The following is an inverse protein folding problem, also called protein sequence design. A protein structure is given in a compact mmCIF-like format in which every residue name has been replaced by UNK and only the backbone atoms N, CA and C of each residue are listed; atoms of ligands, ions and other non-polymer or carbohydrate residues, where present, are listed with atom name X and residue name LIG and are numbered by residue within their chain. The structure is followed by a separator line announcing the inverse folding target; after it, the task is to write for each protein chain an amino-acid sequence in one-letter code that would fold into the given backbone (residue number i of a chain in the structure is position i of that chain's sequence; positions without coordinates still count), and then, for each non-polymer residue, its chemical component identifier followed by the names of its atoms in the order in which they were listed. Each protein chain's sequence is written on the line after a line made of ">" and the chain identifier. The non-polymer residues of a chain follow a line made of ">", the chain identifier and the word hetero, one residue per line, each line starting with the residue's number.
data_IF_686835964980
#
_entry.id   IF_686835964980
#
_cell.length_a   1.000
_cell.length_b   1.000
_cell.length_c   1.000
_cell.angle_alpha   90.00
_cell.angle_beta   90.00
_cell.angle_gamma   90.00
#
_symmetry.space_group_name_H-M   'P 1'
#
loop_
_entity.id
_entity.type
_entity.pdbx_description
1 polymer ?
#
# COMPACT_ATOMS: atom_id res chain seq x y z
N UNK A 1 24.71 5.30 1.72
CA UNK A 1 24.56 6.98 1.75
C UNK A 1 23.77 7.20 1.89
N UNK A 2 22.87 7.89 2.85
CA UNK A 2 21.86 9.06 2.66
C UNK A 2 21.29 9.13 2.10
N UNK A 3 19.90 9.44 1.99
CA UNK A 3 18.70 9.45 1.01
C UNK A 3 19.06 11.20 0.21
N UNK A 4 19.46 12.50 1.58
CA UNK A 4 19.18 13.75 1.41
C UNK A 4 20.85 13.84 1.40
N UNK A 5 21.76 12.99 1.50
CA UNK A 5 23.57 12.87 0.35
C UNK A 5 23.69 12.75 -0.88
N UNK A 6 22.32 11.46 -1.23
CA UNK A 6 22.40 11.82 -2.84
C UNK A 6 22.02 12.69 -3.55
N UNK A 7 20.36 13.06 -2.63
CA UNK A 7 19.28 13.69 -3.75
C UNK A 7 19.54 15.49 -3.07
N UNK A 8 20.96 15.51 -2.73
CA UNK A 8 21.50 17.07 -1.65
C UNK A 8 20.58 17.91 -2.17
N UNK A 9 20.12 17.93 -3.63
CA UNK A 9 19.85 19.64 -3.75
C UNK A 9 18.31 19.70 -3.73
N UNK A 10 17.49 17.97 -3.62
CA UNK A 10 15.66 18.56 -3.03
C UNK A 10 15.88 19.42 -2.04
N UNK A 11 14.88 19.90 -1.79
CA UNK A 11 13.75 20.62 -0.75
C UNK A 11 12.70 20.25 -0.69
N UNK A 12 12.24 19.86 0.61
CA UNK A 12 11.07 19.42 1.15
C UNK A 12 10.85 19.95 2.39
N UNK A 13 9.73 19.88 2.86
CA UNK A 13 9.36 20.53 4.30
C UNK A 13 10.09 19.97 5.96
N UNK A 14 9.97 20.07 7.19
CA UNK A 14 10.74 19.49 7.76
C UNK A 14 9.99 17.55 8.41
N UNK A 15 9.00 17.86 7.81
CA UNK A 15 7.67 16.95 8.19
C UNK A 15 8.44 15.57 7.34
N UNK A 16 8.33 15.72 6.17
CA UNK A 16 9.06 15.02 5.01
C UNK A 16 10.53 14.67 4.99
N UNK A 17 11.27 15.53 5.55
CA UNK A 17 12.62 15.46 5.94
C UNK A 17 12.85 14.30 6.72
N UNK A 18 12.35 14.22 7.70
CA UNK A 18 12.21 13.64 9.35
C UNK A 18 11.54 12.36 8.66
N UNK A 19 11.26 11.58 7.85
CA UNK A 19 10.83 10.34 7.40
C UNK A 19 11.69 10.27 6.26
N UNK A 20 13.09 10.70 5.51
CA UNK A 20 13.67 10.15 4.78
C UNK A 20 15.64 10.41 5.55
N UNK A 21 15.23 11.03 6.51
CA UNK A 21 16.47 11.35 6.78
C UNK A 21 17.46 9.97 6.88
N UNK A 22 17.38 9.28 8.01
CA UNK A 22 18.00 7.74 8.13
C UNK A 22 17.62 6.62 6.70
N UNK A 23 17.17 7.18 6.28
CA UNK A 23 16.75 6.51 4.69
C UNK A 23 18.36 6.31 3.42
N UNK A 24 18.28 4.80 3.46
CA UNK A 24 19.96 4.89 2.65
C UNK A 24 19.50 4.76 1.25
N UNK A 25 20.17 4.86 0.47
CA UNK A 25 19.87 4.95 -0.80
C UNK A 25 20.80 3.74 -1.22
N UNK A 26 20.41 2.87 -1.91
CA UNK A 26 21.15 1.42 -1.96
C UNK A 26 21.78 1.39 -3.30
N UNK A 27 20.74 1.72 -4.27
CA UNK A 27 20.75 1.34 -6.04
C UNK A 27 19.88 2.63 -6.62
N UNK A 28 20.68 3.10 -7.94
CA UNK A 28 19.92 3.84 -8.58
C UNK A 28 19.74 3.26 -10.38
N UNK A 29 18.97 2.63 -10.62
CA UNK A 29 18.70 1.14 -11.90
C UNK A 29 17.68 2.17 -12.75
N UNK A 30 18.24 3.32 -13.55
CA UNK A 30 17.63 3.90 -14.71
C UNK A 30 17.72 2.93 -16.19
N UNK A 31 16.37 2.87 -16.33
CA UNK A 31 15.77 2.49 -17.72
C UNK A 31 15.68 3.67 -18.99
N UNK A 32 16.27 3.32 -19.87
CA UNK A 32 16.47 4.35 -21.23
C UNK A 32 14.97 3.84 -21.80
N UNK A 33 14.95 2.74 -21.60
CA UNK A 33 13.09 2.39 -22.81
C UNK A 33 12.18 3.03 -22.42
N UNK A 34 11.75 2.78 -20.92
CA UNK A 34 10.32 3.08 -20.07
C UNK A 34 10.52 4.87 -19.62
N UNK A 35 11.30 5.91 -19.64
CA UNK A 35 12.15 6.72 -19.27
C UNK A 35 11.63 6.66 -17.41
N UNK A 36 12.26 5.71 -17.17
CA UNK A 36 12.57 5.58 -15.48
C UNK A 36 13.47 5.28 -14.94
N UNK A 37 13.34 5.93 -13.58
CA UNK A 37 14.51 6.14 -12.50
C UNK A 37 13.69 4.70 -11.23
N UNK A 38 14.11 3.66 -11.22
CA UNK A 38 13.81 3.27 -9.90
C UNK A 38 14.99 3.42 -8.57
N UNK A 39 14.89 3.72 -7.86
CA UNK A 39 15.63 4.25 -6.62
C UNK A 39 15.38 2.92 -5.56
N UNK A 40 16.28 2.34 -5.11
CA UNK A 40 16.20 0.99 -4.44
C UNK A 40 16.43 1.95 -2.54
N UNK A 41 15.79 1.61 -1.91
CA UNK A 41 16.04 2.48 -0.56
C UNK A 41 15.48 1.28 0.73
N UNK A 42 16.78 1.63 1.29
CA UNK A 42 16.62 0.89 2.94
C UNK A 42 15.89 1.95 3.62
N UNK A 43 14.82 1.40 4.64
CA UNK A 43 14.74 2.27 6.02
C UNK A 43 14.43 1.83 7.08
N UNK A 44 14.88 2.11 8.09
CA UNK A 44 14.84 1.60 9.74
C UNK A 44 13.21 1.65 9.95
N UNK A 45 12.54 2.88 9.50
CA UNK A 45 11.20 2.95 9.79
C UNK A 45 10.01 2.91 8.71
N UNK A 46 9.01 2.64 9.05
CA UNK A 46 7.43 2.52 7.95
C UNK A 46 7.66 3.87 7.35
N UNK A 47 7.53 4.17 6.05
CA UNK A 47 7.00 5.03 5.52
C UNK A 47 5.80 4.90 4.19
N UNK A 48 4.56 5.49 4.99
CA UNK A 48 3.22 5.03 4.02
C UNK A 48 3.64 5.59 2.63
N UNK A 49 2.74 4.50 2.07
CA UNK A 49 2.81 5.01 0.35
C UNK A 49 1.99 6.55 -0.09
N UNK A 50 1.19 6.61 0.62
CA UNK A 50 1.45 8.01 0.15
C UNK A 50 2.69 9.19 0.48
N UNK A 51 3.30 9.18 1.51
CA UNK A 51 4.52 9.77 1.41
C UNK A 51 5.52 9.34 0.39
N UNK A 52 5.93 8.03 0.15
CA UNK A 52 6.46 7.89 -0.79
C UNK A 52 6.20 8.30 -2.14
N UNK A 53 4.99 8.61 -2.15
CA UNK A 53 4.58 8.94 -4.10
C UNK A 53 4.62 10.80 -3.83
N UNK A 54 4.21 11.23 -2.48
CA UNK A 54 4.79 12.42 -2.45
C UNK A 54 6.06 12.89 -2.67
N UNK A 55 7.19 12.06 -2.23
CA UNK A 55 8.46 12.29 -2.27
C UNK A 55 8.89 12.33 -3.92
N UNK A 56 8.67 10.99 -4.68
CA UNK A 56 8.34 10.47 -5.73
C UNK A 56 7.97 12.03 -6.64
N UNK A 57 7.02 12.23 -6.27
CA UNK A 57 6.83 13.84 -7.40
C UNK A 57 7.58 14.86 -7.15
N UNK A 58 8.08 14.94 -5.53
CA UNK A 58 9.13 16.00 -5.07
C UNK A 58 10.52 15.85 -6.13
N UNK A 59 10.86 14.69 -6.37
CA UNK A 59 12.17 13.97 -6.88
C UNK A 59 11.99 14.70 -8.52
N UNK A 60 11.00 14.23 -8.94
CA UNK A 60 10.67 13.96 -10.75
C UNK A 60 10.22 15.95 -11.10
N UNK A 61 9.74 16.31 -10.40
CA UNK A 61 9.93 17.81 -10.53
C UNK A 61 11.15 18.87 -10.36
N UNK A 62 11.97 18.23 -9.31
CA UNK A 62 13.02 19.32 -9.18
C UNK A 62 14.35 18.63 -9.70
N UNK A 63 14.54 17.23 -9.91
CA UNK A 63 15.81 16.74 -9.78
C UNK A 63 15.44 15.43 -11.49
N UNK A 64 14.31 15.41 -11.96
CA UNK A 64 14.64 14.50 -13.19
C UNK A 64 13.83 14.41 -14.62
N UNK A 65 12.74 15.65 -14.10
CA UNK A 65 12.04 16.51 -15.01
C UNK A 65 12.72 16.73 -16.11
N UNK A 66 13.84 17.59 -16.52
CA UNK A 66 14.85 17.68 -16.98
C UNK A 66 14.99 16.91 -18.09
N UNK A 67 15.10 15.17 -17.45
CA UNK A 67 15.30 14.01 -18.29
C UNK A 67 14.12 13.65 -18.81
N UNK A 68 12.89 14.17 -18.31
CA UNK A 68 11.75 13.56 -18.79
C UNK A 68 11.57 12.11 -18.22
N UNK A 69 12.66 11.59 -17.07
CA UNK A 69 12.81 10.51 -15.91
C UNK A 69 11.21 10.61 -14.99
N UNK A 70 10.42 9.44 -15.20
CA UNK A 70 9.40 8.94 -13.92
C UNK A 70 10.58 8.58 -12.89
N UNK A 71 10.26 9.07 -11.81
CA UNK A 71 10.81 8.17 -10.29
C UNK A 71 10.15 7.48 -9.20
N UNK A 72 10.59 6.27 -9.38
CA UNK A 72 10.30 5.27 -8.53
C UNK A 72 11.07 4.92 -6.99
N UNK A 73 10.33 4.93 -6.01
CA UNK A 73 10.88 4.52 -4.44
C UNK A 73 10.64 3.19 -4.69
N UNK A 74 11.31 2.50 -4.27
CA UNK A 74 11.10 1.08 -4.00
C UNK A 74 11.95 0.83 -2.27
N UNK A 75 11.33 0.80 -1.44
CA UNK A 75 11.68 1.04 -0.46
C UNK A 75 11.50 -0.79 0.43
N UNK A 76 12.73 -1.35 0.88
CA UNK A 76 12.67 -2.22 1.93
C UNK A 76 12.90 -1.68 3.09
N UNK A 77 12.45 -2.54 4.12
CA UNK A 77 12.46 -2.33 5.38
C UNK A 77 13.65 -2.80 6.18
N UNK A 78 14.72 -2.24 6.65
CA UNK A 78 15.59 -2.93 7.39
C UNK A 78 15.18 -3.07 8.51
N UNK A 79 14.16 -2.96 9.46
CA UNK A 79 14.08 -3.30 10.37
C UNK A 79 13.16 -4.79 10.49
N UNK A 80 13.41 -4.89 9.95
CA UNK A 80 12.21 -6.82 9.63
C UNK A 80 13.81 -7.23 9.29
N UNK A 81 14.90 -6.83 9.18
CA UNK A 81 16.12 -7.84 8.95
C UNK A 81 16.27 -8.66 10.42
N UNK A 82 16.33 -10.15 10.05
CA UNK A 82 16.33 -11.13 11.72
C UNK A 82 14.85 -11.02 12.26
N UNK A 83 13.84 -10.34 11.68
CA UNK A 83 12.78 -10.79 12.10
C UNK A 83 11.92 -12.19 11.52
N UNK A 84 11.01 -12.42 12.43
CA UNK A 84 10.45 -13.63 12.15
C UNK A 84 8.76 -13.28 10.96
N UNK A 85 8.29 -13.84 10.82
CA UNK A 85 6.73 -12.98 9.67
C UNK A 85 6.15 -12.83 10.53
N UNK A 86 5.70 -13.25 11.99
CA UNK A 86 5.15 -12.82 12.32
C UNK A 86 5.12 -11.67 13.38
N UNK A 87 6.36 -11.45 13.27
CA UNK A 87 6.80 -10.33 14.11
C UNK A 87 6.96 -8.84 13.21
N UNK A 88 6.93 -8.82 11.78
CA UNK A 88 7.02 -8.39 10.40
C UNK A 88 5.32 -8.06 10.35
N UNK A 89 4.40 -9.22 10.58
CA UNK A 89 2.96 -8.87 10.41
C UNK A 89 2.41 -8.10 11.83
N UNK A 90 2.77 -8.24 13.12
CA UNK A 90 1.92 -7.21 14.00
C UNK A 90 2.67 -5.70 14.09
N UNK A 91 3.58 -5.82 13.35
CA UNK A 91 3.86 -4.43 12.85
C UNK A 91 3.57 -3.54 11.68
N UNK A 92 3.15 -4.37 10.88
CA UNK A 92 2.74 -3.97 9.08
C UNK A 92 1.70 -4.06 8.96
N UNK A 93 0.80 -4.97 9.85
CA UNK A 93 -0.54 -5.86 8.91
C UNK A 93 -1.65 -3.83 9.08
N UNK A 94 -1.54 -3.19 9.82
CA UNK A 94 -2.13 -1.79 10.20
C UNK A 94 -1.92 -1.55 9.21
N UNK A 95 -1.13 -1.18 8.35
CA UNK A 95 -1.30 -0.27 6.87
C UNK A 95 -1.59 -0.94 5.65
N UNK A 96 -2.26 -1.84 5.73
CA UNK A 96 -2.19 -2.67 4.50
C UNK A 96 -3.53 -1.90 3.56
N UNK A 97 -4.27 -1.83 4.81
CA UNK A 97 -5.95 -1.42 4.23
C UNK A 97 -5.50 0.45 3.38
N UNK A 98 -4.63 0.80 4.09
CA UNK A 98 -4.45 2.17 3.66
C UNK A 98 -3.69 1.87 2.28
N UNK A 99 -2.75 0.74 1.90
CA UNK A 99 -1.78 1.03 1.17
C UNK A 99 -2.80 0.12 -0.12
N UNK A 100 -3.36 -0.70 0.11
CA UNK A 100 -4.83 -1.04 -0.60
C UNK A 100 -5.40 0.00 -1.43
N UNK A 101 -5.97 0.80 -0.46
CA UNK A 101 -6.76 1.95 -0.54
C UNK A 101 -6.15 3.23 -1.76
N UNK A 102 -4.80 3.41 -1.82
CA UNK A 102 -4.25 4.16 -2.53
C UNK A 102 -4.01 3.55 -3.89
N UNK A 103 -4.06 1.87 -4.02
CA UNK A 103 -4.04 1.40 -5.31
C UNK A 103 -5.11 1.16 -5.77
N UNK A 104 -6.18 0.28 -5.59
CA UNK A 104 -7.44 -0.05 -5.30
C UNK A 104 -8.48 0.38 -4.12
N UNK A 105 -9.26 1.31 -4.17
CA UNK A 105 -10.63 2.08 -3.08
C UNK A 105 -11.56 0.12 -2.95
N UNK A 106 -11.82 -0.56 -4.52
CA UNK A 106 -12.49 -1.73 -4.15
C UNK A 106 -11.89 -2.63 -3.47
N UNK A 107 -10.67 -2.37 -3.79
CA UNK A 107 -9.60 -3.96 -3.22
C UNK A 107 -9.71 -3.40 -1.94
N UNK A 108 -9.15 -2.41 -1.31
CA UNK A 108 -9.15 -1.84 0.09
C UNK A 108 -10.59 -2.11 0.79
N UNK A 109 -12.18 -2.36 0.29
CA UNK A 109 -13.35 -2.71 1.08
C UNK A 109 -13.56 -3.58 1.00
N UNK A 110 -12.69 -4.42 0.20
CA UNK A 110 -13.01 -5.82 0.22
C UNK A 110 -12.23 -6.49 1.25
N UNK A 111 -10.91 -6.16 1.25
CA UNK A 111 -10.09 -6.63 2.78
C UNK A 111 -10.57 -5.66 3.71
N UNK A 112 -10.97 -4.87 3.83
CA UNK A 112 -11.80 -4.41 5.04
C UNK A 112 -12.88 -5.32 6.05
N UNK A 113 -13.58 -5.83 4.81
CA UNK A 113 -14.51 -6.38 4.97
C UNK A 113 -14.60 -8.18 5.34
N UNK A 114 -13.02 -8.15 5.43
CA UNK A 114 -12.64 -9.98 5.86
C UNK A 114 -11.99 -9.80 6.71
N UNK A 115 -12.10 -11.70 6.94
CA UNK A 115 -11.35 -11.30 8.48
C UNK A 115 -10.05 -12.27 7.81
N UNK A 116 -8.82 -11.76 8.82
CA UNK A 116 -7.56 -11.23 7.75
C UNK A 116 -6.50 -12.07 9.16
N UNK A 117 -6.20 -13.34 8.93
CA UNK A 117 -5.47 -14.21 9.93
C UNK A 117 -3.54 -14.26 9.31
N UNK A 118 -3.04 -14.53 10.20
CA UNK A 118 -1.86 -14.72 9.32
C UNK A 118 -0.65 -16.05 10.94
N UNK A 119 -0.20 -17.01 10.34
CA UNK A 119 0.82 -17.29 10.76
C UNK A 119 1.55 -18.35 10.22
N UNK A 120 2.98 -18.12 10.53
CA UNK A 120 4.16 -19.52 9.89
C UNK A 120 4.30 -18.73 8.30
N UNK A 121 4.14 -17.72 8.32
CA UNK A 121 4.46 -17.42 6.53
C UNK A 121 3.43 -17.00 5.93
N UNK A 122 2.35 -18.20 5.97
CA UNK A 122 0.67 -17.84 5.52
C UNK A 122 -0.24 -16.91 5.93
N UNK A 123 -0.78 -16.09 4.90
CA UNK A 123 -1.95 -15.56 5.46
C UNK A 123 -2.99 -15.76 4.47
N UNK A 124 -3.97 -15.85 5.59
CA UNK A 124 -5.67 -16.13 5.55
C UNK A 124 -6.77 -14.85 5.14
N UNK A 125 -7.03 -14.76 4.24
CA UNK A 125 -8.46 -13.80 3.88
C UNK A 125 -9.59 -14.67 3.89
N UNK A 126 -10.74 -14.61 4.65
CA UNK A 126 -11.73 -14.84 4.68
C UNK A 126 -12.74 -14.15 4.28
N UNK A 127 -12.86 -13.71 2.87
CA UNK A 127 -13.68 -12.76 2.02
C UNK A 127 -15.12 -13.12 1.92
N UNK A 128 -15.81 -12.05 2.17
CA UNK A 128 -17.52 -11.90 1.77
C UNK A 128 -17.20 -12.74 0.45
N UNK A 129 -18.32 -13.51 0.03
CA UNK A 129 -18.98 -14.47 -0.63
C UNK A 129 -19.30 -13.43 -1.75
N UNK A 130 -19.31 -13.50 -3.19
CA UNK A 130 -20.22 -12.45 -3.55
C UNK A 130 -18.97 -12.57 -5.24
N UNK A 131 -19.46 -11.80 -6.03
CA UNK A 131 -19.09 -12.16 -7.79
C UNK A 131 -17.65 -10.90 -7.53
N UNK A 132 -17.87 -9.94 -6.89
CA UNK A 132 -16.75 -9.06 -6.68
C UNK A 132 -15.50 -9.71 -6.18
N UNK A 133 -15.73 -10.22 -5.16
CA UNK A 133 -14.97 -11.00 -4.45
C UNK A 133 -14.32 -12.00 -4.80
N UNK A 134 -14.57 -12.90 -6.34
CA UNK A 134 -13.73 -13.76 -6.67
C UNK A 134 -13.38 -12.95 -7.98
N UNK A 135 -14.19 -11.89 -8.90
CA UNK A 135 -13.24 -11.33 -9.53
C UNK A 135 -12.19 -10.15 -9.29
N UNK A 136 -12.09 -10.21 -7.74
CA UNK A 136 -10.82 -9.39 -7.16
C UNK A 136 -9.72 -9.98 -6.60
N UNK A 137 -10.24 -11.71 -6.36
CA UNK A 137 -9.43 -11.89 -5.21
C UNK A 137 -7.99 -12.27 -6.61
N UNK A 138 -7.84 -12.11 -7.66
CA UNK A 138 -5.99 -12.44 -8.26
C UNK A 138 -5.39 -11.43 -7.94
N UNK A 139 -6.36 -10.19 -7.85
CA UNK A 139 -5.31 -8.59 -7.94
C UNK A 139 -4.72 -8.80 -6.79
N UNK A 140 -5.41 -8.71 -5.76
CA UNK A 140 -5.56 -8.97 -4.02
C UNK A 140 -4.37 -9.66 -3.70
N UNK A 141 -4.45 -11.02 -4.00
CA UNK A 141 -3.13 -11.98 -3.88
C UNK A 141 -2.12 -11.70 -4.70
N UNK A 142 -2.04 -10.73 -5.57
CA UNK A 142 -1.06 -10.17 -6.65
C UNK A 142 -0.34 -9.08 -5.72
N UNK A 143 -0.99 -8.19 -5.54
CA UNK A 143 -0.87 -6.71 -4.66
C UNK A 143 -0.37 -7.32 -3.18
N UNK A 144 -0.75 -8.48 -2.12
CA UNK A 144 -0.30 -8.93 -0.92
C UNK A 144 1.32 -9.17 -1.08
N UNK A 145 1.20 -10.40 -2.28
CA UNK A 145 2.48 -10.88 -2.55
C UNK A 145 3.66 -9.80 -3.02
N UNK A 146 3.40 -9.44 -3.65
CA UNK A 146 4.26 -8.37 -4.28
C UNK A 146 4.25 -6.72 -2.85
N UNK A 147 3.95 -7.04 -1.95
CA UNK A 147 3.90 -5.99 -1.22
C UNK A 147 5.00 -6.77 0.07
N UNK A 148 4.88 -8.08 0.08
CA UNK A 148 5.61 -8.95 0.85
C UNK A 148 6.78 -8.81 0.56
N UNK A 149 7.20 -8.77 -0.82
CA UNK A 149 8.26 -9.51 -1.60
C UNK A 149 9.02 -8.35 -1.89
N UNK A 150 8.78 -7.17 -2.15
CA UNK A 150 9.24 -5.87 -2.45
C UNK A 150 9.99 -5.13 -1.11
N UNK A 151 8.88 -5.28 -0.20
CA UNK A 151 9.42 -4.76 1.11
C UNK A 151 9.97 -5.37 2.14
N UNK A 152 10.18 -7.00 2.09
CA UNK A 152 10.89 -7.50 3.02
C UNK A 152 11.37 -8.72 2.55
N UNK A 153 11.69 -8.48 1.67
CA UNK A 153 12.21 -10.11 0.23
C UNK A 153 11.58 -11.30 0.56
N UNK A 154 10.27 -11.71 1.28
CA UNK A 154 9.69 -12.60 2.06
C UNK A 154 8.69 -12.56 0.84
N UNK A 155 8.10 -14.30 0.41
CA UNK A 155 7.67 -15.07 -0.58
C UNK A 155 6.66 -15.68 0.83
N UNK A 156 5.43 -15.24 0.48
CA UNK A 156 4.36 -15.57 1.69
C UNK A 156 3.05 -16.63 0.71
N UNK A 157 2.85 -17.53 1.03
CA UNK A 157 1.36 -17.76 1.31
C UNK A 157 -0.06 -17.08 1.07
N UNK A 158 -0.56 -16.51 0.36
CA UNK A 158 -1.51 -15.72 0.43
C UNK A 158 -2.89 -16.67 0.04
N UNK A 159 -3.62 -17.28 0.92
CA UNK A 159 -5.04 -17.93 1.09
C UNK A 159 -6.20 -17.30 1.08
N UNK A 160 -6.98 -17.39 -0.10
CA UNK A 160 -8.63 -16.93 0.31
C UNK A 160 -9.41 -17.85 0.59
N UNK A 161 -10.11 -17.87 1.35
CA UNK A 161 -11.45 -18.08 1.73
C UNK A 161 -12.40 -17.51 1.89
N UNK A 162 -13.87 -18.40 1.40
CA UNK A 162 -15.09 -16.87 1.84
C UNK A 162 -16.27 -17.52 2.70
N UNK A 163 -16.75 -16.61 2.95
CA UNK A 163 -17.33 -16.46 4.16
C UNK A 163 -19.06 -16.06 3.67
N UNK A 164 -20.54 -16.85 3.76
CA UNK A 164 -21.55 -16.04 3.32
C UNK A 164 -22.12 -14.78 4.37
N UNK A 165 -22.30 -13.79 3.58
CA UNK A 165 -22.47 -12.17 4.17
C UNK A 165 -24.62 -12.39 4.49
N UNK A 166 -24.55 -12.89 5.83
CA UNK A 166 -25.64 -12.31 6.20
C UNK A 166 -26.21 -11.07 5.93
N UNK A 167 -27.25 -10.90 5.16
CA UNK A 167 -28.08 -9.39 4.16
C UNK A 167 -28.31 -8.83 5.93
N UNK A 168 -28.24 -7.68 6.14
CA UNK A 168 -28.71 -6.75 7.19
C UNK A 168 -30.29 -6.43 6.43
N UNK A 169 -31.07 -6.47 7.24
CA UNK A 169 -32.35 -5.86 6.54
C UNK A 169 -31.92 -4.61 6.43
N UNK A 170 -32.05 -3.75 5.63
CA UNK A 170 -32.13 -2.73 5.30
C UNK A 170 -33.89 -1.96 5.67
N UNK A 171 -33.90 -1.22 6.88
CA UNK A 171 -35.49 -1.25 7.28
C UNK A 171 -35.44 0.66 6.50
N UNK A 172 -35.89 0.14 5.44
CA UNK A 172 -36.68 0.69 4.40
C UNK A 172 -37.58 1.81 5.42
N UNK A 173 -36.91 2.72 5.58
CA UNK A 173 -37.76 4.15 6.07
C UNK A 173 -38.43 4.85 5.40
N UNK A 174 -39.72 4.19 5.22
CA UNK A 174 -40.90 4.90 4.21
C UNK A 174 -41.23 5.88 5.50
N UNK A 175 -40.81 7.18 4.94
CA UNK A 175 -41.58 8.27 5.53
C UNK A 175 -42.90 8.26 4.44
N UNK A 176 -44.02 8.14 4.71
CA UNK A 176 -45.23 8.73 4.10
C UNK A 176 -45.38 10.53 3.70
N UNK A 177 -44.50 11.16 3.12
CA UNK A 177 -44.86 12.01 3.01
C UNK A 177 -46.01 12.87 2.36
N UNK A 178 -46.55 13.33 2.75
CA UNK A 178 -47.30 14.89 2.80
C UNK A 178 -48.57 14.24 1.02
N UNK A 179 -50.16 13.64 1.54
CA UNK A 179 -51.06 14.59 0.57
C UNK A 179 -51.79 15.99 1.09
N UNK A 180 -51.61 16.75 0.84
CA UNK A 180 -52.22 18.02 0.99
C UNK A 180 -53.62 17.84 0.61
N UNK A 181 -54.44 19.04 1.65
CA UNK A 181 -55.67 19.35 0.31
C UNK A 181 -55.83 20.59 1.77
N UNK A 182 -55.80 21.58 0.98
CA UNK A 182 -56.72 22.81 1.14
C UNK A 182 -58.09 22.36 0.48
N UNK A 183 -59.36 22.73 1.38
CA UNK A 183 -60.59 23.39 0.47
C UNK A 183 -61.09 24.13 2.22
#
# INVERSE_FOLDING_TARGET
>A
MRFFEVFYSVNVDAKLKKKFEDVEVEKLLASNTNNHMCVKLASPSYIGLETINEMENILYRQVFSKAGKNVRLNVRYSFAEGMSFDEIWNKYHVYIEDELALKSPVIATLYRNSRVTASEGEITIDMPDGGISSAKEPQLVSMMNSMWKDRFGLDVAVKVTYHEVKEREVEDGYVSGFIGSAA
#
